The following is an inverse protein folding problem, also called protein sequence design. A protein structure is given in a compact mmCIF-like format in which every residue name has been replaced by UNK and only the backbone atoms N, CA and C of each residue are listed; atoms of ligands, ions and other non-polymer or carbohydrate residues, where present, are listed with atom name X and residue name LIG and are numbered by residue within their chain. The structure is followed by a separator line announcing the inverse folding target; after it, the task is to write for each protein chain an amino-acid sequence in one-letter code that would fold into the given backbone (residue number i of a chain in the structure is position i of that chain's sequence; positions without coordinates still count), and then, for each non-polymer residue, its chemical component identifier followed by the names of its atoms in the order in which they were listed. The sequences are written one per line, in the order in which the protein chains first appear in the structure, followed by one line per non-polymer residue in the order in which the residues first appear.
data_IF_860290567305
#
_entry.id   IF_860290567305
#
_cell.length_a   1.000
_cell.length_b   1.000
_cell.length_c   1.000
_cell.angle_alpha   90.00
_cell.angle_beta   90.00
_cell.angle_gamma   90.00
#
_symmetry.space_group_name_H-M   'P 1'
#
loop_
_entity.id
_entity.type
_entity.pdbx_description
1 polymer ?
#
# COMPACT_ATOMS: atom_id res chain seq x y z
N UNK A 1 8.74 -25.38 4.50
CA UNK A 1 9.04 -24.29 5.26
C UNK A 1 8.25 -23.54 5.57
N UNK A 2 6.89 -23.17 6.28
CA UNK A 2 6.13 -22.03 6.20
C UNK A 2 6.77 -21.30 7.30
N UNK A 3 7.17 -20.57 7.48
CA UNK A 3 7.71 -19.12 8.30
C UNK A 3 6.22 -18.70 9.39
N UNK A 4 6.07 -18.94 10.31
CA UNK A 4 5.06 -18.48 11.32
C UNK A 4 3.55 -19.68 11.02
N UNK A 5 3.31 -20.06 12.00
CA UNK A 5 2.00 -20.43 12.39
C UNK A 5 1.56 -19.32 12.44
N UNK A 6 -0.11 -19.52 12.49
CA UNK A 6 -0.71 -18.18 12.83
C UNK A 6 -0.89 -17.97 13.88
N UNK A 7 -0.54 -19.07 14.72
CA UNK A 7 -0.75 -18.53 16.16
C UNK A 7 0.55 -17.92 16.99
N UNK A 8 1.69 -18.22 16.02
CA UNK A 8 3.01 -17.32 16.03
C UNK A 8 2.82 -15.84 15.91
N UNK A 9 2.17 -15.59 15.19
CA UNK A 9 1.55 -14.00 15.14
C UNK A 9 0.68 -13.52 15.91
N UNK A 10 -0.03 -14.35 16.47
CA UNK A 10 -1.12 -13.54 17.28
C UNK A 10 -0.56 -13.65 18.58
N UNK A 11 0.72 -14.11 19.07
CA UNK A 11 1.57 -14.12 20.23
C UNK A 11 2.07 -12.96 20.39
N UNK A 12 2.46 -12.81 19.10
CA UNK A 12 3.43 -11.74 18.67
C UNK A 12 2.45 -10.25 19.04
N UNK A 13 1.17 -10.33 18.77
CA UNK A 13 0.25 -9.40 18.78
C UNK A 13 -0.02 -8.60 19.46
N UNK A 14 -0.17 -9.93 20.82
CA UNK A 14 -0.51 -9.86 22.07
C UNK A 14 0.78 -9.22 23.10
N UNK A 15 2.03 -9.84 22.61
CA UNK A 15 3.08 -8.85 23.19
C UNK A 15 3.12 -7.26 22.71
N UNK A 16 3.03 -6.73 21.74
CA UNK A 16 2.79 -5.92 20.75
C UNK A 16 2.33 -4.64 21.78
N UNK A 17 0.80 -5.23 22.20
CA UNK A 17 -0.38 -4.94 23.11
C UNK A 17 -0.22 -4.34 24.00
N UNK A 18 0.86 -5.42 24.66
CA UNK A 18 1.28 -5.33 26.09
C UNK A 18 2.06 -4.03 26.22
N UNK A 19 3.35 -3.76 25.26
CA UNK A 19 4.13 -3.03 25.13
C UNK A 19 3.66 -1.38 24.53
N UNK A 20 2.46 -1.11 24.00
CA UNK A 20 1.93 0.11 23.52
C UNK A 20 0.88 0.13 24.37
N UNK A 21 0.43 -0.98 25.69
CA UNK A 21 -0.02 -0.08 27.23
C UNK A 21 0.31 0.50 28.02
N UNK A 22 1.77 0.39 27.82
CA UNK A 22 2.73 1.06 28.83
C UNK A 22 2.37 2.50 28.50
N UNK A 23 2.05 3.17 27.06
CA UNK A 23 2.43 3.87 26.73
C UNK A 23 1.26 4.94 26.54
N UNK A 24 0.28 3.93 26.88
CA UNK A 24 -1.21 4.77 26.95
C UNK A 24 -1.75 4.97 25.48
N UNK A 25 -1.47 3.46 24.45
CA UNK A 25 -1.82 3.04 23.50
C UNK A 25 -2.56 2.25 23.21
N UNK A 26 -3.58 1.68 22.21
CA UNK A 26 -4.34 0.48 21.90
C UNK A 26 -4.16 0.13 20.37
N UNK A 27 -4.22 -1.00 19.91
CA UNK A 27 -3.98 -1.40 18.68
C UNK A 27 -5.93 -1.55 18.22
N UNK A 28 -5.95 -0.83 17.19
CA UNK A 28 -7.28 -0.85 16.75
C UNK A 28 -7.64 -1.63 16.03
N UNK A 29 -8.50 -2.46 16.61
CA UNK A 29 -9.35 -3.98 16.25
C UNK A 29 -9.40 -3.74 14.53
N UNK A 30 -10.19 -2.50 14.08
CA UNK A 30 -10.64 -2.60 13.11
C UNK A 30 -9.47 -2.23 11.89
N UNK A 31 -8.83 -2.18 11.92
CA UNK A 31 -7.30 -1.45 11.45
C UNK A 31 -6.21 -2.71 11.38
N UNK A 32 -6.12 -3.47 12.28
CA UNK A 32 -5.15 -4.62 12.57
C UNK A 32 -5.43 -5.61 11.61
N UNK A 33 -4.84 -6.65 10.87
CA UNK A 33 -5.06 -7.22 10.40
C UNK A 33 -4.01 -8.17 10.38
N UNK A 34 -3.74 -10.03 10.12
CA UNK A 34 -3.22 -10.98 10.09
C UNK A 34 -3.20 -11.29 8.65
N UNK A 35 -2.21 -11.40 7.46
CA UNK A 35 -2.66 -11.89 6.32
C UNK A 35 -1.43 -12.56 6.14
N UNK A 36 -1.23 -13.73 5.25
CA UNK A 36 0.10 -14.41 4.83
C UNK A 36 0.16 -13.18 3.37
N UNK A 37 1.65 -13.32 3.17
CA UNK A 37 2.15 -12.77 2.03
C UNK A 37 1.85 -12.90 0.91
N UNK A 38 0.94 -14.25 0.63
CA UNK A 38 0.50 -14.83 -0.84
C UNK A 38 -0.52 -14.13 -1.29
N UNK A 39 -1.30 -13.95 -0.11
CA UNK A 39 -2.90 -12.79 -0.47
C UNK A 39 -2.39 -11.75 -0.90
N UNK A 40 -1.12 -11.15 -0.01
CA UNK A 40 -1.37 -9.65 -0.39
C UNK A 40 -1.77 -8.68 0.98
N UNK A 41 -1.00 -7.72 0.73
CA UNK A 41 -1.25 -6.38 1.84
C UNK A 41 -0.93 -4.70 1.08
N UNK A 42 -1.82 -3.88 1.47
CA UNK A 42 -1.24 -2.58 1.57
C UNK A 42 -0.93 -1.82 2.30
N UNK A 43 0.62 -1.21 2.15
CA UNK A 43 1.21 -0.66 3.06
C UNK A 43 1.49 0.38 2.64
N UNK A 44 1.64 1.51 2.86
CA UNK A 44 1.91 2.69 3.08
C UNK A 44 1.96 3.38 1.47
N UNK A 45 0.92 2.77 0.58
CA UNK A 45 0.27 2.99 -0.66
C UNK A 45 1.05 2.01 -1.73
N UNK A 46 1.70 1.08 -1.06
CA UNK A 46 2.27 0.01 -1.97
C UNK A 46 1.39 -1.42 -1.88
N UNK A 47 1.00 -2.05 -2.52
CA UNK A 47 0.50 -3.61 -2.56
C UNK A 47 1.48 -4.60 -2.63
N UNK A 48 2.04 -5.37 -1.88
CA UNK A 48 3.06 -5.98 -1.37
C UNK A 48 2.38 -7.47 -1.43
N UNK A 49 2.93 -8.25 -2.44
CA UNK A 49 2.84 -9.83 -2.41
C UNK A 49 3.58 -10.90 -3.13
N UNK A 50 4.02 -11.97 -2.43
CA UNK A 50 4.85 -13.12 -2.59
C UNK A 50 4.33 -13.82 -4.03
N UNK A 51 4.44 -14.02 -5.09
CA UNK A 51 4.17 -14.83 -5.85
C UNK A 51 4.92 -15.64 -6.93
N UNK A 52 4.64 -16.55 -7.38
CA UNK A 52 5.75 -17.45 -8.53
C UNK A 52 5.83 -16.53 -9.64
N UNK A 53 7.60 -16.42 -9.70
CA UNK A 53 8.10 -15.55 -10.57
C UNK A 53 7.67 -16.33 -12.34
N UNK A 54 7.19 -15.78 -12.99
CA UNK A 54 6.70 -15.77 -14.24
C UNK A 54 8.04 -16.27 -15.05
N UNK A 55 8.07 -16.80 -15.86
CA UNK A 55 9.33 -17.61 -16.40
C UNK A 55 10.35 -18.00 -15.67
N UNK A 56 10.59 -18.14 -14.66
CA UNK A 56 11.83 -19.45 -13.95
C UNK A 56 11.57 -20.31 -12.79
N UNK A 57 11.94 -21.04 -13.14
CA UNK A 57 11.44 -22.32 -12.63
C UNK A 57 10.99 -22.32 -11.61
N UNK A 58 9.93 -22.14 -11.02
CA UNK A 58 8.91 -22.19 -9.37
C UNK A 58 8.94 -21.08 -8.60
N UNK A 59 10.68 -20.56 -8.80
CA UNK A 59 11.25 -19.43 -8.36
C UNK A 59 9.88 -18.61 -7.84
N UNK A 60 10.02 -18.20 -6.13
CA UNK A 60 9.08 -17.23 -5.43
C UNK A 60 9.65 -15.52 -5.51
N UNK A 61 8.95 -14.68 -5.46
CA UNK A 61 9.48 -13.43 -5.73
C UNK A 61 8.39 -12.52 -5.09
N UNK A 62 9.13 -11.45 -4.45
CA UNK A 62 8.21 -10.18 -3.73
C UNK A 62 7.92 -9.23 -4.52
N UNK A 63 6.77 -9.38 -5.35
CA UNK A 63 6.50 -7.79 -6.06
C UNK A 63 6.04 -6.92 -5.18
N UNK A 64 5.72 -5.78 -5.67
CA UNK A 64 5.95 -4.34 -5.02
C UNK A 64 5.54 -3.17 -6.01
N UNK A 65 3.80 -2.82 -6.27
CA UNK A 65 3.13 -1.55 -6.96
C UNK A 65 2.54 -0.99 -6.67
N UNK A 66 2.41 -0.07 -6.73
CA UNK A 66 0.94 1.02 -6.21
C UNK A 66 -0.62 0.47 -5.94
N UNK A 67 -0.74 0.35 -4.95
CA UNK A 67 -1.73 0.07 -4.50
C UNK A 67 -3.12 1.00 -5.14
N UNK A 68 -4.40 0.34 -5.15
CA UNK A 68 -5.39 0.30 -6.12
C UNK A 68 -5.68 2.10 -5.38
N UNK A 69 -5.59 1.82 -4.23
CA UNK A 69 -5.98 3.25 -3.31
C UNK A 69 -5.30 4.11 -3.90
N UNK A 70 -3.91 3.94 -4.27
CA UNK A 70 -2.77 4.97 -4.40
C UNK A 70 -3.04 5.71 -5.96
N UNK A 71 -3.50 4.42 -6.40
CA UNK A 71 -3.27 5.12 -8.17
C UNK A 71 -4.30 5.51 -8.26
N UNK A 72 -5.81 5.24 -7.59
CA UNK A 72 -6.58 6.22 -7.66
C UNK A 72 -7.23 7.51 -7.25
N UNK A 73 -6.29 7.87 -6.02
CA UNK A 73 -6.05 8.96 -5.90
C UNK A 73 -4.96 9.96 -6.99
N UNK A 74 -4.40 9.31 -7.45
CA UNK A 74 -3.17 10.08 -8.02
C UNK A 74 -3.68 10.34 -9.54
N UNK A 75 -4.93 9.41 -9.77
CA UNK A 75 -5.91 9.66 -10.96
C UNK A 75 -6.71 10.85 -11.15
N UNK A 76 -7.67 10.56 -9.76
CA UNK A 76 -8.53 11.90 -9.04
C UNK A 76 -7.69 13.02 -9.14
N UNK A 77 -6.71 13.23 -8.52
CA UNK A 77 -5.90 14.49 -8.46
C UNK A 77 -5.69 15.23 -10.69
N UNK A 78 -5.09 14.52 -11.04
CA UNK A 78 -5.10 14.39 -12.43
C UNK A 78 -6.19 14.92 -13.09
N UNK A 79 -7.41 13.97 -13.21
CA UNK A 79 -8.75 14.44 -13.34
C UNK A 79 -9.18 16.24 -12.58
N UNK A 80 -9.14 16.31 -11.31
CA UNK A 80 -8.99 17.51 -11.03
C UNK A 80 -8.52 18.42 -11.64
N UNK A 81 -7.59 18.29 -11.85
CA UNK A 81 -6.29 19.60 -12.61
C UNK A 81 -6.92 19.83 -14.16
N UNK A 82 -7.20 18.26 -15.08
CA UNK A 82 -7.30 18.35 -16.57
C UNK A 82 -9.03 18.70 -16.73
N UNK A 83 -9.66 19.39 -15.75
CA UNK A 83 -11.03 19.66 -15.88
C UNK A 83 -11.22 21.06 -16.39
N UNK A 84 -11.87 21.14 -17.99
CA UNK A 84 -11.93 22.40 -18.76
C UNK A 84 -11.99 23.58 -18.27
N UNK A 85 -12.81 23.53 -16.90
CA UNK A 85 -13.41 25.28 -16.04
C UNK A 85 -11.95 25.65 -16.10
N UNK A 86 -10.44 24.96 -15.55
CA UNK A 86 -9.46 25.39 -14.46
C UNK A 86 -8.21 25.97 -15.59
N UNK A 87 -8.09 26.12 -16.86
CA UNK A 87 -7.19 26.47 -17.72
C UNK A 87 -7.45 27.46 -18.48
N UNK A 88 -6.68 28.77 -18.90
CA UNK A 88 -6.20 29.90 -19.77
C UNK A 88 -5.81 28.83 -21.25
N UNK A 89 -4.62 28.31 -20.64
CA UNK A 89 -3.75 28.04 -21.92
C UNK A 89 -2.96 27.01 -21.53
N UNK A 90 -3.13 25.73 -23.01
CA UNK A 90 -2.09 24.43 -22.65
C UNK A 90 -1.00 24.38 -21.87
N UNK A 91 -0.16 25.69 -21.44
CA UNK A 91 1.09 25.92 -21.25
C UNK A 91 0.88 25.78 -19.32
N UNK A 92 -0.72 26.13 -19.02
CA UNK A 92 -0.78 26.53 -17.13
C UNK A 92 -1.02 25.07 -16.94
N UNK A 93 -1.40 24.65 -17.84
CA UNK A 93 -2.13 23.24 -17.79
C UNK A 93 -0.90 22.12 -16.96
N UNK A 94 -0.08 22.23 -18.65
CA UNK A 94 1.24 21.40 -17.77
C UNK A 94 2.03 21.50 -16.76
N UNK A 95 1.85 23.21 -16.69
CA UNK A 95 2.98 23.38 -15.29
C UNK A 95 2.44 22.85 -14.66
N UNK A 96 0.92 22.77 -14.34
CA UNK A 96 0.26 22.08 -12.92
C UNK A 96 0.75 20.56 -13.01
N UNK A 97 0.08 19.85 -14.63
CA UNK A 97 0.40 18.91 -14.40
C UNK A 97 1.60 17.87 -14.26
N UNK A 98 2.40 18.72 -14.61
CA UNK A 98 3.58 17.81 -14.84
C UNK A 98 4.56 17.34 -13.41
N UNK A 99 4.04 18.46 -12.21
CA UNK A 99 4.54 18.42 -11.08
C UNK A 99 4.24 16.52 -10.29
N UNK A 100 2.81 16.43 -10.74
CA UNK A 100 2.26 15.40 -10.18
C UNK A 100 2.46 13.96 -10.50
N UNK A 101 2.94 14.14 -12.00
CA UNK A 101 3.38 13.02 -12.59
C UNK A 101 4.51 12.75 -12.50
N UNK A 102 5.34 13.11 -12.04
CA UNK A 102 6.86 13.07 -11.97
C UNK A 102 7.25 12.87 -10.17
N UNK A 103 6.43 13.19 -9.43
CA UNK A 103 6.34 12.29 -7.91
C UNK A 103 6.54 13.60 -7.28
#
# INVERSE_FOLDING_TARGET
MGYGARKDVELLKDEVSTVLSQVGLHLSESKTKICHIEEGFDFLGWHIQRRRQRGRDGKMAVYTYPSKKALLSVMAKVRSITRREKHRTLADLLRTLNPVLRG
#
